data_IF_943210993221
#
_entry.id   IF_943210993221
#
_cell.length_a   1.000
_cell.length_b   1.000
_cell.length_c   1.000
_cell.angle_alpha   90.00
_cell.angle_beta   90.00
_cell.angle_gamma   90.00
#
_symmetry.space_group_name_H-M   'P 1'
#
loop_
_entity.id
_entity.type
_entity.pdbx_description
1 polymer ?
#
# COMPACT_ATOMS: atom_id res chain seq x y z
N UNK A 1 15.44 -12.20 14.72
CA UNK A 1 14.71 -12.99 14.28
C UNK A 1 15.43 -14.15 13.25
N UNK A 2 14.54 -14.90 13.60
CA UNK A 2 15.63 -16.36 13.02
C UNK A 2 15.19 -16.60 11.64
N UNK A 3 16.10 -17.32 11.42
CA UNK A 3 16.14 -17.19 9.64
C UNK A 3 15.16 -18.16 9.06
N UNK A 4 14.31 -19.17 9.48
CA UNK A 4 13.16 -19.66 9.21
C UNK A 4 12.05 -18.42 8.95
N UNK A 5 12.14 -17.78 10.38
CA UNK A 5 11.13 -16.64 9.85
C UNK A 5 11.43 -15.63 9.02
N UNK A 6 12.59 -14.69 8.42
CA UNK A 6 13.31 -14.66 7.69
C UNK A 6 12.87 -14.67 6.57
N UNK A 7 12.85 -15.90 6.15
CA UNK A 7 12.88 -16.68 4.88
C UNK A 7 11.29 -16.92 4.65
N UNK A 8 10.34 -17.15 5.75
CA UNK A 8 9.07 -17.00 4.83
C UNK A 8 8.38 -15.78 5.29
N UNK A 9 9.14 -14.90 5.38
CA UNK A 9 8.44 -13.69 5.41
C UNK A 9 9.01 -12.86 3.94
N UNK A 10 10.06 -13.17 3.09
CA UNK A 10 10.96 -12.87 2.04
C UNK A 10 9.90 -13.87 1.18
N UNK A 11 9.99 -14.82 1.37
CA UNK A 11 8.46 -15.32 0.13
C UNK A 11 7.14 -15.12 0.08
N UNK A 12 6.54 -14.42 1.22
CA UNK A 12 5.14 -14.02 1.67
C UNK A 12 5.53 -12.45 1.01
N UNK A 13 6.26 -11.55 0.78
CA UNK A 13 6.73 -10.48 -0.12
C UNK A 13 6.70 -10.59 -1.60
N UNK A 14 7.45 -11.80 -2.00
CA UNK A 14 7.95 -12.21 -3.34
C UNK A 14 6.37 -12.79 -3.74
N UNK A 15 5.64 -13.64 -3.46
CA UNK A 15 4.01 -14.14 -3.66
C UNK A 15 3.13 -13.05 -3.69
N UNK A 16 3.32 -11.77 -3.20
CA UNK A 16 2.40 -10.38 -2.68
C UNK A 16 3.17 -9.95 -3.82
N UNK A 17 3.97 -9.26 -4.01
CA UNK A 17 4.13 -8.98 -5.73
C UNK A 17 4.59 -9.57 -6.75
N UNK A 18 4.15 -11.12 -7.01
CA UNK A 18 3.70 -11.36 -7.95
C UNK A 18 1.95 -11.17 -8.42
N UNK A 19 1.08 -11.60 -7.07
CA UNK A 19 -0.08 -11.24 -6.97
C UNK A 19 -0.56 -9.71 -7.24
N UNK A 20 0.41 -8.88 -7.21
CA UNK A 20 0.03 -7.58 -7.28
C UNK A 20 0.67 -7.05 -8.74
N UNK A 21 1.48 -7.87 -9.52
CA UNK A 21 2.30 -7.67 -10.81
C UNK A 21 1.04 -8.38 -11.66
N UNK A 22 0.29 -9.51 -11.47
CA UNK A 22 -1.00 -9.99 -12.14
C UNK A 22 -1.81 -9.32 -12.29
N UNK A 23 -2.34 -8.90 -11.20
CA UNK A 23 -3.47 -7.80 -10.97
C UNK A 23 -3.26 -6.42 -11.85
N UNK A 24 -2.08 -5.55 -11.80
CA UNK A 24 -2.03 -4.25 -12.08
C UNK A 24 -1.78 -4.45 -13.90
N UNK A 25 -1.38 -6.20 -14.55
CA UNK A 25 -1.59 -6.24 -15.96
C UNK A 25 -3.05 -6.63 -16.25
N UNK A 26 -3.98 -7.27 -15.10
CA UNK A 26 -5.40 -7.24 -15.46
C UNK A 26 -6.39 -6.16 -15.98
N UNK A 27 -6.00 -5.08 -14.82
CA UNK A 27 -5.85 -3.74 -14.97
C UNK A 27 -6.26 -3.16 -16.21
N UNK A 28 -4.73 -3.40 -16.61
CA UNK A 28 -4.22 -2.78 -18.10
C UNK A 28 -5.05 -3.39 -19.29
N UNK A 29 -5.17 -4.47 -18.86
CA UNK A 29 -5.71 -5.54 -20.32
C UNK A 29 -7.29 -4.88 -20.09
N UNK A 30 -7.88 -4.95 -18.85
CA UNK A 30 -9.58 -4.55 -18.66
C UNK A 30 -9.54 -2.70 -19.22
N UNK A 31 -8.95 -2.39 -18.96
CA UNK A 31 -8.86 -0.91 -19.60
C UNK A 31 -8.52 -0.56 -21.17
N UNK A 32 -7.98 -1.45 -21.54
CA UNK A 32 -7.72 -0.86 -22.98
C UNK A 32 -9.19 -2.31 -23.77
N UNK A 33 -9.20 -3.52 -23.14
CA UNK A 33 -10.65 -4.18 -23.81
C UNK A 33 -11.79 -2.67 -24.07
N UNK A 34 -12.35 -2.11 -22.91
CA UNK A 34 -13.08 -1.42 -22.94
C UNK A 34 -13.34 -0.02 -24.14
N UNK A 35 -11.46 0.69 -24.06
CA UNK A 35 -11.92 1.15 -25.10
C UNK A 35 -12.39 0.95 -26.60
N UNK A 36 -11.09 -0.58 -26.70
CA UNK A 36 -11.89 -1.23 -28.32
C UNK A 36 -13.25 -1.28 -27.89
N UNK A 37 -14.23 -1.53 -26.81
CA UNK A 37 -15.47 -1.85 -27.26
C UNK A 37 -16.24 -0.91 -27.31
N UNK A 38 -16.09 0.27 -26.86
CA UNK A 38 -16.73 1.64 -26.64
C UNK A 38 -17.52 1.90 -28.03
N UNK A 39 -18.79 1.98 -27.50
CA UNK A 39 -19.76 2.33 -29.01
C UNK A 39 -19.84 3.96 -29.37
N UNK A 40 -19.30 4.80 -28.82
CA UNK A 40 -19.72 6.12 -28.90
C UNK A 40 -20.17 6.77 -28.72
N UNK A 41 -21.25 5.91 -28.33
CA UNK A 41 -22.60 6.60 -27.70
C UNK A 41 -22.30 7.22 -26.13
N UNK A 42 -22.83 8.75 -26.03
CA UNK A 42 -22.21 9.59 -24.76
C UNK A 42 -22.40 8.94 -23.12
N UNK A 43 -23.76 7.97 -23.34
CA UNK A 43 -24.19 7.23 -21.92
C UNK A 43 -22.80 6.26 -21.42
N UNK A 44 -22.07 5.70 -22.82
CA UNK A 44 -21.29 4.61 -22.72
C UNK A 44 -19.91 5.07 -22.25
N UNK A 45 -19.82 5.86 -22.47
CA UNK A 45 -18.48 7.34 -22.67
C UNK A 45 -18.29 7.89 -21.29
N UNK A 46 -19.21 7.94 -21.06
CA UNK A 46 -19.52 8.30 -19.04
C UNK A 46 -19.12 7.07 -18.49
N UNK A 47 -19.75 6.24 -19.03
CA UNK A 47 -19.74 4.59 -18.20
C UNK A 47 -18.09 4.51 -18.25
N UNK A 48 -17.73 4.82 -19.03
CA UNK A 48 -16.07 4.44 -19.46
C UNK A 48 -15.30 5.10 -18.90
N UNK A 49 -15.43 6.58 -18.79
CA UNK A 49 -15.08 7.00 -17.71
C UNK A 49 -14.72 6.95 -16.19
N UNK A 50 -15.74 6.71 -15.53
CA UNK A 50 -16.17 5.98 -14.39
C UNK A 50 -15.09 4.82 -14.15
N UNK A 51 -15.55 3.66 -14.96
CA UNK A 51 -14.56 2.69 -15.09
C UNK A 51 -12.97 2.80 -15.04
N UNK A 52 -13.00 3.65 -15.99
CA UNK A 52 -11.23 3.99 -16.18
C UNK A 52 -10.63 4.49 -14.79
N UNK A 53 -11.41 5.58 -14.14
CA UNK A 53 -10.68 6.11 -13.03
C UNK A 53 -11.01 5.79 -11.96
N UNK A 54 -11.62 4.36 -11.77
CA UNK A 54 -11.89 3.39 -10.48
C UNK A 54 -10.64 2.75 -10.85
N UNK A 55 -10.07 1.93 -12.04
CA UNK A 55 -9.07 1.15 -12.25
C UNK A 55 -7.71 2.08 -12.04
N UNK A 56 -7.31 3.61 -12.35
CA UNK A 56 -6.35 3.74 -12.06
C UNK A 56 -6.45 4.42 -10.26
N UNK A 57 -7.31 4.63 -9.60
CA UNK A 57 -7.29 4.38 -8.11
C UNK A 57 -6.82 3.10 -7.63
N UNK A 58 -7.31 1.67 -8.34
CA UNK A 58 -6.83 0.73 -7.85
C UNK A 58 -5.78 0.48 -8.09
N UNK A 59 -5.03 1.03 -9.24
CA UNK A 59 -3.77 1.00 -9.62
C UNK A 59 -2.56 1.76 -9.43
N UNK A 60 -3.23 2.99 -8.29
CA UNK A 60 -2.05 3.33 -7.80
C UNK A 60 -2.20 2.70 -6.50
N UNK A 61 -3.04 2.21 -5.81
CA UNK A 61 -2.59 1.16 -4.60
C UNK A 61 -2.17 0.53 -4.65
N UNK A 62 -2.09 -0.50 -5.61
CA UNK A 62 -1.63 -1.73 -5.96
C UNK A 62 0.12 -1.04 -6.15
N UNK A 63 0.03 -0.20 -6.42
CA UNK A 63 1.85 0.26 -7.31
C UNK A 63 2.09 1.10 -5.64
N UNK A 64 1.45 1.57 -5.11
CA UNK A 64 2.16 1.98 -3.99
C UNK A 64 2.71 0.84 -2.68
N UNK A 65 1.52 -0.20 -2.97
CA UNK A 65 1.89 -1.51 -1.92
C UNK A 65 3.18 -2.18 -2.63
N UNK A 66 3.55 -2.27 -3.84
CA UNK A 66 4.49 -2.87 -5.00
C UNK A 66 5.84 -1.87 -4.21
N UNK A 67 5.53 -0.68 -4.30
CA UNK A 67 6.88 0.19 -3.75
C UNK A 67 7.41 -0.28 -2.36
N UNK A 68 6.08 -0.72 -1.36
CA UNK A 68 6.88 -0.83 0.31
C UNK A 68 7.24 -2.37 -0.03
N UNK A 69 6.49 -3.43 -0.74
CA UNK A 69 7.63 -4.70 -0.89
C UNK A 69 8.68 -5.00 -1.57
N UNK A 70 8.81 -3.80 -2.78
CA UNK A 70 10.57 -3.35 -2.98
C UNK A 70 10.99 -3.13 -1.81
N UNK A 71 10.41 -2.15 -1.48
CA UNK A 71 11.51 -1.35 -0.44
C UNK A 71 11.60 -2.36 1.13
N UNK A 72 10.68 -3.18 1.58
CA UNK A 72 11.25 -4.40 2.46
C UNK A 72 11.98 -5.44 2.00
N UNK A 73 11.78 -5.67 0.18
CA UNK A 73 12.84 -7.10 -0.06
C UNK A 73 14.27 -6.33 0.08
N UNK A 74 14.44 -5.18 -0.41
CA UNK A 74 15.91 -4.13 -0.25
C UNK A 74 16.45 -4.45 1.23
N UNK A 75 15.45 -4.34 2.22
CA UNK A 75 15.88 -4.51 3.30
C UNK A 75 16.50 -6.01 3.79
N UNK A 76 16.35 -7.03 2.99
CA UNK A 76 16.30 -8.26 3.41
C UNK A 76 18.20 -8.17 2.89
N UNK A 77 17.98 -7.84 1.68
CA UNK A 77 19.37 -7.90 0.52
C UNK A 77 20.51 -6.93 1.98
N UNK A 78 19.55 -5.94 2.57
CA UNK A 78 20.95 -4.67 3.25
C UNK A 78 21.21 -5.61 4.57
N UNK A 79 20.18 -6.71 5.04
CA UNK A 79 20.06 -6.87 6.43
C UNK A 79 19.73 -6.37 7.65
N UNK A 80 18.68 -5.39 7.09
CA UNK A 80 17.82 -4.43 8.10
C UNK A 80 16.35 -4.71 8.26
N UNK A 81 16.05 -5.76 7.57
CA UNK A 81 14.74 -6.03 7.49
C UNK A 81 14.29 -6.69 8.77
N UNK A 82 13.15 -6.21 9.41
CA UNK A 82 12.38 -6.06 11.14
C UNK A 82 12.89 -5.19 11.33
N UNK A 83 14.01 -3.90 11.38
CA UNK A 83 14.43 -3.09 12.37
C UNK A 83 12.87 -1.49 12.15
N UNK A 84 12.81 -0.84 13.06
CA UNK A 84 12.17 0.23 12.95
C UNK A 84 13.10 0.93 12.23
N UNK A 85 12.69 1.51 11.27
CA UNK A 85 13.54 2.94 11.09
C UNK A 85 12.80 4.20 11.32
N UNK A 86 12.18 4.32 12.86
CA UNK A 86 12.49 5.44 13.50
C UNK A 86 13.17 5.19 14.98
N UNK A 87 13.01 4.25 15.66
CA UNK A 87 13.61 4.14 16.67
C UNK A 87 15.19 2.66 16.43
N UNK A 88 14.96 1.92 15.32
CA UNK A 88 16.14 1.05 15.20
C UNK A 88 15.78 -0.38 16.08
N UNK A 89 14.91 -0.45 17.04
CA UNK A 89 14.52 -1.64 17.34
C UNK A 89 13.94 -2.41 17.02
N UNK A 90 13.86 -3.83 17.32
CA UNK A 90 13.20 -5.35 16.23
C UNK A 90 11.75 -4.85 16.01
N UNK A 91 11.03 -4.99 14.91
CA UNK A 91 9.57 -5.31 14.73
C UNK A 91 9.16 -6.76 15.56
N UNK A 92 8.56 -6.54 16.42
CA UNK A 92 8.14 -8.35 16.79
C UNK A 92 7.24 -8.58 15.01
N UNK A 93 7.73 -10.72 15.20
CA UNK A 93 7.75 -11.26 14.49
C UNK A 93 6.44 -11.18 13.88
N UNK A 94 5.38 -11.24 15.25
CA UNK A 94 3.83 -11.67 14.50
C UNK A 94 3.53 -10.21 14.11
N UNK A 95 3.92 -8.73 14.55
CA UNK A 95 3.57 -7.93 13.00
C UNK A 95 4.17 -7.79 12.25
N UNK A 96 5.46 -8.31 11.78
CA UNK A 96 5.55 -8.74 10.42
C UNK A 96 5.12 -9.96 9.57
N UNK A 97 4.37 -10.98 10.44
CA UNK A 97 3.69 -12.28 10.07
C UNK A 97 2.40 -11.36 9.62
N UNK A 98 1.73 -10.45 10.20
CA UNK A 98 0.47 -9.71 9.91
C UNK A 98 0.52 -9.04 8.51
N UNK A 99 1.56 -7.96 8.80
CA UNK A 99 2.49 -7.46 7.68
C UNK A 99 3.50 -6.96 7.17
N UNK A 100 3.95 -7.98 6.57
CA UNK A 100 5.85 -7.88 6.03
C UNK A 100 6.12 -6.72 5.47
N UNK A 101 5.05 -5.57 5.12
CA UNK A 101 5.58 -4.67 5.01
C UNK A 101 5.77 -3.23 6.15
N UNK A 102 5.80 -3.79 7.16
CA UNK A 102 6.13 -2.75 8.16
C UNK A 102 7.31 -2.25 8.66
N UNK A 103 6.99 -1.00 8.80
CA UNK A 103 8.63 -0.56 8.65
C UNK A 103 8.73 0.24 9.99
N UNK A 104 7.59 0.19 11.20
CA UNK A 104 7.76 0.83 12.27
C UNK A 104 7.30 -0.18 13.17
N UNK A 105 8.31 -0.03 14.60
CA UNK A 105 7.47 -1.20 15.66
C UNK A 105 5.84 -0.58 16.06
N UNK A 106 5.26 -1.41 16.75
CA UNK A 106 4.22 -1.06 17.43
C UNK A 106 3.94 0.62 18.17
N UNK A 107 5.02 0.57 19.15
CA UNK A 107 4.83 1.59 19.55
C UNK A 107 5.06 3.07 18.98
N UNK A 108 6.00 2.95 17.63
CA UNK A 108 6.16 4.21 17.27
C UNK A 108 5.38 4.45 15.92
N UNK A 109 4.52 3.34 15.91
CA UNK A 109 3.60 3.56 14.73
C UNK A 109 2.24 4.16 15.54
N UNK A 110 1.98 3.72 16.75
CA UNK A 110 1.07 4.54 17.40
C UNK A 110 0.96 5.40 17.80
N UNK A 111 2.49 6.24 17.89
CA UNK A 111 2.91 7.61 17.94
C UNK A 111 2.30 8.16 17.30
N UNK A 112 2.95 7.89 15.82
CA UNK A 112 3.14 8.24 14.32
C UNK A 112 1.38 8.22 14.30
N UNK A 113 0.61 7.30 14.39
CA UNK A 113 -1.05 7.71 14.34
C UNK A 113 -1.85 8.75 15.41
N UNK A 114 -1.05 8.79 16.63
CA UNK A 114 -1.73 9.75 17.64
C UNK A 114 -1.41 11.30 17.06
N UNK A 115 -0.08 11.36 16.53
CA UNK A 115 -0.28 12.62 16.10
C UNK A 115 -0.71 13.08 15.05
N UNK A 116 -0.82 12.15 13.94
CA UNK A 116 -1.80 13.20 12.84
C UNK A 116 -3.26 12.68 13.61
N UNK A 117 -3.72 11.85 14.22
CA UNK A 117 -5.30 12.31 14.51
C UNK A 117 -5.38 13.95 15.62
N UNK A 118 -3.96 14.14 16.37
CA UNK A 118 -4.27 15.59 16.83
C UNK A 118 -3.88 16.77 15.66
N UNK A 119 -3.36 16.26 15.05
CA UNK A 119 -3.19 17.32 13.70
C UNK A 119 -4.70 17.18 12.70
N UNK A 120 -5.13 16.34 12.50
CA UNK A 120 -6.31 15.94 11.56
C UNK A 120 -7.90 16.66 12.66
N UNK A 121 -7.56 16.61 13.75
CA UNK A 121 -9.04 17.45 14.90
C UNK A 121 -8.36 18.49 14.98
N UNK A 122 -7.46 19.47 15.05
CA UNK A 122 -7.16 20.62 15.06
C UNK A 122 -7.20 21.08 13.23
N UNK A 123 -6.75 21.00 12.33
CA UNK A 123 -7.45 21.11 10.96
C UNK A 123 -8.99 21.44 11.01
N UNK A 124 -9.68 20.12 11.43
CA UNK A 124 -11.17 19.81 11.20
C UNK A 124 -11.86 21.22 12.04
N UNK A 125 -11.43 21.76 13.31
CA UNK A 125 -11.35 22.52 14.53
C UNK A 125 -11.16 23.99 13.73
N UNK A 126 -9.97 24.36 12.38
CA UNK A 126 -10.07 25.25 11.99
C UNK A 126 -10.63 25.23 10.55
N UNK A 127 -10.79 24.52 9.40
CA UNK A 127 -11.45 24.42 8.69
C UNK A 127 -12.90 23.93 8.13
N UNK A 128 -13.15 23.24 9.08
CA UNK A 128 -14.06 22.07 8.94
C UNK A 128 -14.00 21.24 8.12
N UNK A 129 -13.22 20.80 7.55
CA UNK A 129 -12.95 20.11 6.18
C UNK A 129 -12.27 18.99 5.84
N UNK A 130 -11.84 18.40 6.92
CA UNK A 130 -10.80 17.59 7.29
C UNK A 130 -11.10 16.38 6.26
N UNK A 131 -10.29 15.94 5.10
CA UNK A 131 -10.10 15.05 4.63
C UNK A 131 -9.05 14.33 5.12
N UNK A 132 -9.81 13.16 6.25
CA UNK A 132 -8.36 12.09 6.37
C UNK A 132 -7.52 11.46 5.02
N UNK A 133 -6.25 11.69 5.32
CA UNK A 133 -5.38 11.77 4.28
C UNK A 133 -5.12 10.15 5.12
N UNK A 134 -5.90 9.21 3.95
CA UNK A 134 -5.77 7.64 4.12
C UNK A 134 -3.84 7.69 4.12
N UNK A 135 -3.59 7.92 3.46
CA UNK A 135 -2.00 7.45 3.19
C UNK A 135 -1.35 6.23 3.70
N UNK A 136 -2.09 5.98 4.52
CA UNK A 136 -1.39 4.76 4.71
C UNK A 136 -1.38 3.94 5.46
N UNK A 137 -1.61 3.75 5.40
CA UNK A 137 -1.35 3.14 5.70
C UNK A 137 -1.21 1.89 6.29
N UNK A 138 -0.87 1.85 6.04
CA UNK A 138 -0.58 0.71 5.88
C UNK A 138 -0.86 -0.33 6.71
#
# INVERSE_FOLDING_TARGET
>A
MKKKESETLKAMLEEEKRRIQRHLDDISDTSVADLETASGDSVDIAALEINQNSLLKIGKRELNHLKKIDAALAKFEDGTYGECENCGEQIAVARLMARPVAQLCIDCKTAQENEERRYTDRSAEEEGDGFPDEGDDL
#
